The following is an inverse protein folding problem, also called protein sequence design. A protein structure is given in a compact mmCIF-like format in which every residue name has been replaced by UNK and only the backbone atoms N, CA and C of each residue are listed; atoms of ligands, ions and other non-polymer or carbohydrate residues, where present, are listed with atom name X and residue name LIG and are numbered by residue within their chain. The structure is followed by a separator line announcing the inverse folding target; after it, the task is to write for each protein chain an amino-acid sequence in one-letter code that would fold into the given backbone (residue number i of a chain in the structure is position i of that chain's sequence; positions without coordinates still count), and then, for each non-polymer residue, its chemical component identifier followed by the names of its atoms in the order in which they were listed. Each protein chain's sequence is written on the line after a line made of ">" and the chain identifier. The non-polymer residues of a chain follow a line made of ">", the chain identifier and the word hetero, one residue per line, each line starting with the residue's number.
data_IF_822017086774
#
_entry.id   IF_822017086774
#
_cell.length_a   1.000
_cell.length_b   1.000
_cell.length_c   1.000
_cell.angle_alpha   90.00
_cell.angle_beta   90.00
_cell.angle_gamma   90.00
#
_symmetry.space_group_name_H-M   'P 1'
#
loop_
_entity.id
_entity.type
_entity.pdbx_description
1 polymer ?
#
# COMPACT_ATOMS: atom_id res chain seq x y z
N UNK A 1 35.61 59.26 -16.91
CA UNK A 1 34.70 60.03 -16.00
C UNK A 1 34.07 59.04 -14.56
N UNK A 2 34.70 59.64 -13.56
CA UNK A 2 34.42 59.38 -11.84
C UNK A 2 35.06 58.03 -11.53
N UNK A 3 35.79 58.02 -10.71
CA UNK A 3 36.16 58.93 -9.32
C UNK A 3 36.12 58.10 -8.01
N UNK A 4 37.64 58.46 -7.81
CA UNK A 4 37.74 58.04 -6.18
C UNK A 4 37.62 56.81 -5.62
N UNK A 5 38.62 55.88 -5.10
CA UNK A 5 39.39 55.17 -3.80
C UNK A 5 38.86 56.03 -2.81
N UNK A 6 39.05 55.78 -1.30
CA UNK A 6 39.45 56.13 -0.69
C UNK A 6 39.09 55.04 1.11
N UNK A 7 40.53 54.33 1.42
CA UNK A 7 40.24 53.62 2.71
C UNK A 7 40.20 54.83 3.63
N UNK A 8 39.63 54.38 4.76
CA UNK A 8 39.62 54.07 6.45
C UNK A 8 39.82 53.71 7.49
N UNK A 9 40.29 53.05 8.00
CA UNK A 9 39.93 52.17 9.25
C UNK A 9 40.05 52.62 10.85
N UNK A 10 39.48 52.76 11.45
CA UNK A 10 40.24 52.28 13.00
C UNK A 10 39.05 52.85 14.20
N UNK A 11 39.29 51.68 15.26
CA UNK A 11 38.98 51.43 16.85
C UNK A 11 37.23 51.96 17.29
N UNK A 12 37.19 50.92 18.44
CA UNK A 12 37.61 50.18 19.27
C UNK A 12 37.00 50.04 20.18
N UNK A 13 36.23 49.03 20.79
CA UNK A 13 36.13 48.40 22.35
C UNK A 13 34.70 49.30 23.16
N UNK A 14 33.47 48.63 23.68
CA UNK A 14 33.14 48.37 25.02
C UNK A 14 31.91 47.99 24.90
N UNK A 15 32.10 47.47 26.66
CA UNK A 15 31.31 46.19 27.49
C UNK A 15 30.10 46.10 27.56
N UNK A 16 29.41 44.93 27.30
CA UNK A 16 28.72 44.21 28.38
C UNK A 16 26.85 44.26 28.25
N UNK A 17 26.51 43.57 28.57
CA UNK A 17 25.37 42.81 29.36
C UNK A 17 24.56 41.60 29.67
N UNK A 18 25.23 40.99 29.89
CA UNK A 18 24.46 39.49 30.22
C UNK A 18 22.60 39.82 30.76
N UNK A 19 22.06 38.87 30.14
CA UNK A 19 20.84 38.95 30.95
C UNK A 19 20.67 37.31 31.00
N UNK A 20 20.35 36.35 31.79
CA UNK A 20 20.23 35.52 32.24
C UNK A 20 18.83 34.81 32.62
N UNK A 21 18.30 34.33 31.81
CA UNK A 21 17.15 33.60 31.82
C UNK A 21 16.61 32.42 31.89
N UNK A 22 17.18 31.87 33.06
CA UNK A 22 16.71 29.98 33.84
C UNK A 22 15.46 30.40 33.89
N UNK A 23 14.75 29.39 33.57
CA UNK A 23 13.08 28.80 33.28
C UNK A 23 12.32 28.23 32.46
N UNK A 24 12.77 27.53 31.67
CA UNK A 24 11.31 26.70 31.31
C UNK A 24 11.20 25.16 31.31
N UNK A 25 10.12 24.55 31.78
CA UNK A 25 10.55 23.25 32.40
C UNK A 25 9.68 22.57 30.87
N UNK A 26 10.73 21.77 30.81
CA UNK A 26 11.05 20.67 29.91
C UNK A 26 9.91 19.48 30.10
N UNK A 27 8.96 19.08 29.81
CA UNK A 27 8.20 18.15 29.83
C UNK A 27 7.38 18.21 28.86
N UNK A 28 7.42 17.44 27.67
CA UNK A 28 6.31 16.79 27.22
C UNK A 28 7.35 16.22 25.64
N UNK A 29 8.15 15.64 25.87
CA UNK A 29 8.98 14.74 24.66
C UNK A 29 8.84 13.28 25.02
N UNK A 30 8.04 12.78 25.28
CA UNK A 30 7.04 11.31 25.70
C UNK A 30 7.32 10.73 23.83
N UNK A 31 8.30 10.43 23.58
CA UNK A 31 8.40 9.38 22.18
C UNK A 31 7.51 8.47 21.85
N UNK A 32 6.67 8.73 20.87
CA UNK A 32 5.83 7.73 20.42
C UNK A 32 6.83 6.46 19.35
N UNK A 33 7.77 6.11 20.40
CA UNK A 33 8.29 4.98 19.87
C UNK A 33 7.37 3.56 18.99
N UNK A 34 6.78 3.64 18.04
CA UNK A 34 6.55 2.61 17.26
C UNK A 34 7.42 1.51 17.65
N UNK A 35 6.99 0.63 18.86
CA UNK A 35 7.65 0.16 18.83
C UNK A 35 7.43 -1.33 18.26
N UNK A 36 8.23 -2.03 16.89
CA UNK A 36 8.08 -2.99 16.61
C UNK A 36 8.28 -3.91 17.42
N UNK A 37 7.79 -4.94 17.21
CA UNK A 37 7.69 -6.38 18.06
C UNK A 37 8.97 -7.02 17.99
N UNK A 38 9.45 -6.98 19.17
CA UNK A 38 11.09 -7.86 18.59
C UNK A 38 10.79 -9.03 19.58
N UNK A 39 11.05 -10.24 19.15
CA UNK A 39 11.01 -11.59 19.50
C UNK A 39 12.20 -11.92 18.64
N UNK A 40 12.77 -12.81 19.19
CA UNK A 40 13.75 -13.56 18.83
C UNK A 40 13.66 -14.78 17.25
N UNK A 41 13.63 -14.33 16.39
CA UNK A 41 13.27 -14.77 15.15
C UNK A 41 14.64 -15.43 14.42
N UNK A 42 14.91 -16.91 14.67
CA UNK A 42 16.19 -17.69 14.21
C UNK A 42 15.77 -18.34 13.01
N UNK A 43 17.07 -17.47 12.00
CA UNK A 43 16.81 -18.03 10.52
C UNK A 43 16.57 -16.57 9.40
N UNK A 44 16.50 -17.08 8.37
CA UNK A 44 16.69 -15.98 7.57
C UNK A 44 15.79 -14.79 7.42
N UNK A 45 14.42 -15.03 7.89
CA UNK A 45 13.46 -14.32 8.03
C UNK A 45 13.43 -13.15 8.74
N UNK A 46 14.62 -12.57 9.32
CA UNK A 46 15.30 -11.24 10.35
C UNK A 46 15.37 -10.48 9.55
N UNK A 47 15.66 -10.41 7.68
CA UNK A 47 16.10 -9.85 6.90
C UNK A 47 14.92 -9.43 6.01
N UNK A 48 13.32 -9.98 6.52
CA UNK A 48 12.33 -10.22 5.72
C UNK A 48 11.83 -8.74 6.25
N UNK A 49 10.78 -8.10 5.40
CA UNK A 49 9.88 -6.94 5.97
C UNK A 49 8.44 -7.50 6.06
N UNK A 50 7.83 -7.61 7.23
CA UNK A 50 6.20 -7.51 7.14
C UNK A 50 5.88 -6.50 7.28
N UNK A 51 4.33 -6.68 6.33
CA UNK A 51 3.45 -5.50 6.12
C UNK A 51 2.91 -4.97 7.51
N UNK A 52 2.76 -3.56 7.49
CA UNK A 52 1.63 -2.98 7.89
C UNK A 52 0.38 -2.70 7.40
N UNK A 53 -0.52 -3.76 8.02
CA UNK A 53 -1.82 -4.05 7.72
C UNK A 53 -2.93 -3.17 7.73
N UNK A 54 -3.52 -2.69 6.85
CA UNK A 54 -5.10 -1.82 6.83
C UNK A 54 -5.90 -2.57 6.14
N UNK A 55 -7.11 -2.65 7.01
CA UNK A 55 -8.85 -2.86 6.42
C UNK A 55 -9.14 -1.74 5.47
N UNK A 56 -8.95 -0.56 5.73
CA UNK A 56 -9.36 0.52 4.41
C UNK A 56 -8.49 1.57 4.37
N UNK A 57 -8.78 2.54 4.07
CA UNK A 57 -7.93 3.67 4.04
C UNK A 57 -8.76 4.46 5.17
N UNK A 58 -9.62 4.41 5.99
CA UNK A 58 -9.87 4.98 7.13
C UNK A 58 -9.14 4.78 8.45
N UNK A 59 -8.70 3.64 8.16
CA UNK A 59 -7.37 3.30 9.37
C UNK A 59 -6.01 4.17 9.07
N UNK A 60 -5.98 4.06 7.56
CA UNK A 60 -4.60 4.79 7.26
C UNK A 60 -5.05 6.64 7.96
N UNK A 61 -6.25 6.56 7.52
CA UNK A 61 -6.19 8.53 7.59
C UNK A 61 -6.04 8.36 9.54
N UNK A 62 -6.85 7.26 10.30
CA UNK A 62 -6.47 7.44 11.55
C UNK A 62 -5.05 6.71 12.27
N UNK A 63 -4.63 6.32 11.64
CA UNK A 63 -3.19 6.14 11.60
C UNK A 63 -2.14 7.67 11.72
N UNK A 64 -2.92 8.46 10.56
CA UNK A 64 -1.98 9.41 10.82
C UNK A 64 -2.52 10.39 11.78
N UNK A 65 -3.95 10.34 12.41
CA UNK A 65 -4.46 11.49 13.23
C UNK A 65 -4.88 10.54 14.36
N UNK A 66 -4.25 10.21 15.65
CA UNK A 66 -4.24 9.66 16.51
C UNK A 66 -5.55 10.19 17.14
N UNK A 67 -6.51 9.81 17.10
CA UNK A 67 -8.40 10.30 17.49
C UNK A 67 -9.48 9.65 17.13
N UNK A 68 -10.15 9.40 18.05
CA UNK A 68 -11.10 8.66 17.78
C UNK A 68 -12.27 9.42 17.20
N UNK A 69 -13.05 8.61 16.38
CA UNK A 69 -14.42 8.94 15.88
C UNK A 69 -15.70 7.81 15.87
N UNK A 70 -16.67 7.80 16.61
CA UNK A 70 -17.61 7.34 16.49
C UNK A 70 -18.54 8.18 15.46
N UNK A 71 -18.63 7.13 14.83
CA UNK A 71 -19.58 7.04 13.84
C UNK A 71 -21.13 5.55 13.87
N UNK A 72 -22.17 6.69 14.07
CA UNK A 72 -23.34 5.68 14.33
C UNK A 72 -24.39 5.80 12.26
N UNK A 73 -24.68 5.27 12.31
CA UNK A 73 -25.94 5.02 11.33
C UNK A 73 -25.88 5.59 9.68
N UNK A 74 -25.89 4.59 8.56
CA UNK A 74 -27.49 3.58 8.50
C UNK A 74 -27.23 2.64 7.62
N UNK A 75 -27.27 1.06 7.74
CA UNK A 75 -27.49 0.56 6.81
C UNK A 75 -28.86 -0.48 6.50
N UNK A 76 -29.32 -0.81 6.06
CA UNK A 76 -31.03 -1.39 5.23
C UNK A 76 -30.48 -1.40 3.94
N UNK A 77 -30.98 -3.11 4.41
CA UNK A 77 -29.99 -4.46 3.41
C UNK A 77 -29.00 -4.40 2.50
N UNK A 78 -28.30 -5.53 2.94
CA UNK A 78 -28.47 -6.67 2.27
C UNK A 78 -27.41 -7.69 3.02
N UNK A 79 -27.54 -8.08 4.46
CA UNK A 79 -27.10 -8.51 5.35
C UNK A 79 -26.03 -9.82 4.83
N UNK A 80 -26.61 -11.11 4.19
CA UNK A 80 -25.56 -11.62 3.80
C UNK A 80 -24.39 -11.55 2.87
N UNK A 81 -24.55 -10.60 1.66
CA UNK A 81 -23.84 -9.59 1.24
C UNK A 81 -22.30 -9.21 1.24
N UNK A 82 -22.69 -8.81 2.59
CA UNK A 82 -22.32 -7.53 3.51
C UNK A 82 -21.34 -8.94 4.40
N UNK A 83 -21.86 -9.43 4.78
CA UNK A 83 -21.20 -10.61 5.32
C UNK A 83 -20.21 -11.30 4.49
N UNK A 84 -20.52 -12.13 3.46
CA UNK A 84 -19.64 -12.66 2.98
C UNK A 84 -18.06 -11.80 2.18
N UNK A 85 -18.93 -10.50 2.23
CA UNK A 85 -17.84 -9.61 1.53
C UNK A 85 -16.73 -9.24 3.11
N UNK A 86 -17.15 -9.28 3.57
CA UNK A 86 -16.38 -9.15 5.11
C UNK A 86 -15.63 -10.10 5.60
N UNK A 87 -16.18 -11.45 5.83
CA UNK A 87 -15.40 -12.91 5.48
C UNK A 87 -14.05 -12.66 4.55
N UNK A 88 -14.38 -12.15 3.41
CA UNK A 88 -13.48 -12.34 2.89
C UNK A 88 -12.04 -11.86 2.93
N UNK A 89 -12.57 -10.42 3.58
CA UNK A 89 -11.73 -8.92 3.62
C UNK A 89 -10.57 -9.86 5.20
N UNK A 90 -11.67 -10.48 5.94
CA UNK A 90 -11.02 -10.76 7.20
C UNK A 90 -9.89 -12.09 6.97
N UNK A 91 -10.10 -12.56 5.99
CA UNK A 91 -9.49 -13.67 5.53
C UNK A 91 -8.19 -13.11 4.53
N UNK A 92 -8.40 -11.96 3.72
CA UNK A 92 -7.27 -10.97 3.18
C UNK A 92 -6.54 -10.58 4.16
N UNK A 93 -7.13 -9.74 5.01
CA UNK A 93 -5.93 -9.09 6.27
C UNK A 93 -5.45 -10.29 6.80
N UNK A 94 -5.82 -11.41 7.54
CA UNK A 94 -5.56 -12.77 7.85
C UNK A 94 -3.87 -13.05 7.16
N UNK A 95 -4.08 -12.96 5.83
CA UNK A 95 -3.22 -13.38 4.29
C UNK A 95 -2.03 -12.13 4.71
N UNK A 96 -2.29 -10.92 4.15
CA UNK A 96 -1.49 -10.11 4.28
C UNK A 96 -0.55 -9.86 5.88
N UNK A 97 -1.34 -10.05 6.74
CA UNK A 97 -0.14 -10.75 8.40
C UNK A 97 1.02 -11.41 8.24
N UNK A 98 0.15 -12.77 7.55
CA UNK A 98 1.21 -13.55 6.68
C UNK A 98 2.49 -13.87 6.03
N UNK A 99 2.21 -12.23 5.26
CA UNK A 99 3.27 -12.00 4.28
C UNK A 99 4.95 -11.54 4.57
N UNK A 100 5.29 -12.12 4.09
CA UNK A 100 6.81 -11.10 4.56
C UNK A 100 7.43 -11.45 3.16
N UNK A 101 8.34 -9.82 3.01
CA UNK A 101 8.92 -9.67 1.73
C UNK A 101 10.23 -9.04 1.79
N UNK A 102 10.87 -9.40 0.30
CA UNK A 102 12.45 -9.02 0.54
C UNK A 102 12.85 -7.53 0.47
N UNK A 103 11.20 -6.85 -0.12
CA UNK A 103 12.09 -5.51 -0.45
C UNK A 103 10.93 -4.34 0.84
N UNK A 104 11.19 -3.41 1.28
CA UNK A 104 11.06 -3.15 2.23
C UNK A 104 9.90 -2.14 1.63
N UNK A 105 10.26 -1.54 0.26
CA UNK A 105 9.45 -0.43 -0.35
C UNK A 105 8.50 -1.33 -1.62
N UNK A 106 7.39 -1.81 -0.59
CA UNK A 106 6.28 -2.52 -0.93
C UNK A 106 5.07 -2.39 -0.98
N UNK A 107 4.08 -2.37 -1.67
CA UNK A 107 2.50 -2.17 -1.55
C UNK A 107 1.78 -3.73 -2.19
N UNK A 108 0.91 -3.85 -1.14
CA UNK A 108 -0.09 -5.06 -1.57
C UNK A 108 -1.32 -4.73 -1.35
N UNK A 109 -2.42 -5.11 -2.31
CA UNK A 109 -3.34 -4.19 -2.40
C UNK A 109 -4.58 -5.28 -2.34
N UNK A 110 -5.88 -5.52 -2.55
CA UNK A 110 -6.59 -6.31 -2.71
C UNK A 110 -7.74 -5.49 -3.93
N UNK A 111 -7.81 -6.28 -5.01
CA UNK A 111 -8.73 -5.85 -5.89
C UNK A 111 -10.06 -6.89 -5.90
N UNK A 112 -11.14 -6.41 -5.19
CA UNK A 112 -12.12 -7.06 -5.37
C UNK A 112 -12.61 -6.39 -6.17
N UNK A 113 -14.37 -7.60 -6.71
CA UNK A 113 -15.51 -7.31 -7.59
C UNK A 113 -15.82 -6.36 -6.50
N UNK A 114 -16.56 -5.01 -7.24
CA UNK A 114 -17.24 -4.08 -7.06
C UNK A 114 -18.99 -4.74 -7.20
N UNK A 115 -20.19 -3.91 -5.97
CA UNK A 115 -21.26 -4.80 -6.85
C UNK A 115 -21.39 -3.88 -8.04
N UNK A 116 -22.23 -4.50 -8.86
CA UNK A 116 -22.43 -4.64 -10.24
C UNK A 116 -23.21 -3.33 -10.62
N UNK A 117 -22.21 -2.18 -11.05
CA UNK A 117 -23.01 -1.07 -11.34
C UNK A 117 -23.42 -1.25 -12.67
N UNK A 118 -24.88 -1.54 -13.30
CA UNK A 118 -24.82 -1.29 -14.31
C UNK A 118 -25.14 -2.95 -15.18
N UNK A 119 -24.46 -2.91 -16.12
CA UNK A 119 -23.78 -4.44 -16.88
C UNK A 119 -22.53 -5.11 -16.96
N UNK A 120 -22.08 -4.45 -16.02
CA UNK A 120 -20.13 -4.65 -16.21
C UNK A 120 -20.05 -4.97 -14.60
N UNK A 121 -19.16 -5.99 -14.77
CA UNK A 121 -18.42 -6.55 -13.89
C UNK A 121 -17.48 -6.13 -13.59
N UNK A 122 -16.66 -5.10 -12.05
CA UNK A 122 -15.44 -4.38 -12.19
C UNK A 122 -14.47 -4.58 -11.24
N UNK A 123 -13.33 -4.15 -10.83
CA UNK A 123 -12.61 -4.71 -9.56
C UNK A 123 -12.39 -3.31 -9.01
N UNK A 124 -12.16 -3.22 -7.86
CA UNK A 124 -11.71 -2.14 -7.17
C UNK A 124 -11.24 -2.04 -5.98
N UNK A 125 -9.98 -1.39 -5.61
CA UNK A 125 -10.07 -1.69 -4.14
C UNK A 125 -9.95 -0.65 -3.03
N UNK A 126 -10.99 0.04 -3.49
CA UNK A 126 -11.85 1.24 -2.29
C UNK A 126 -12.38 0.24 -1.53
N UNK A 127 -12.28 0.57 -0.04
CA UNK A 127 -12.73 -0.14 0.78
C UNK A 127 -12.07 -1.41 0.98
N UNK A 128 -10.83 -1.39 0.51
CA UNK A 128 -10.30 -3.14 0.51
C UNK A 128 -8.67 -3.03 1.48
N UNK A 129 -8.88 -4.11 1.93
CA UNK A 129 -7.61 -4.20 3.29
C UNK A 129 -6.33 -4.04 2.01
N UNK A 130 -5.32 -3.61 2.74
CA UNK A 130 -3.89 -3.26 1.86
C UNK A 130 -2.75 -3.41 2.94
N UNK A 131 -1.53 -3.68 2.51
CA UNK A 131 -0.52 -3.95 3.37
C UNK A 131 0.39 -3.06 2.45
N UNK A 132 1.58 -2.33 3.48
CA UNK A 132 2.74 -1.63 3.01
C UNK A 132 3.64 -2.43 3.82
N UNK A 133 5.34 -2.53 3.46
CA UNK A 133 5.65 -2.93 4.05
C UNK A 133 6.78 -1.82 4.81
N UNK A 134 6.53 -0.61 4.44
CA UNK A 134 6.96 0.42 4.99
C UNK A 134 5.74 1.83 4.88
N UNK A 135 5.64 2.45 6.13
CA UNK A 135 4.27 3.84 5.81
C UNK A 135 5.09 5.04 5.06
N UNK A 136 5.31 4.78 4.11
CA UNK A 136 6.20 5.86 3.31
C UNK A 136 5.17 7.11 2.56
N UNK A 137 5.15 8.16 2.29
CA UNK A 137 4.38 8.89 1.69
C UNK A 137 4.39 8.74 0.78
N UNK A 138 5.46 7.91 -0.38
CA UNK A 138 5.64 7.04 -1.37
C UNK A 138 3.96 6.17 -1.50
N UNK A 139 4.18 5.33 -0.85
CA UNK A 139 3.24 4.25 -0.29
C UNK A 139 2.08 4.67 -0.64
N UNK A 140 1.51 5.55 0.65
CA UNK A 140 0.64 6.31 0.85
C UNK A 140 -0.07 6.72 0.10
N UNK A 141 0.59 7.78 -0.56
CA UNK A 141 -0.17 8.31 -2.31
C UNK A 141 -0.49 7.53 -3.12
N UNK A 142 0.46 6.22 -3.18
CA UNK A 142 -0.21 5.57 -4.36
C UNK A 142 -0.91 4.85 -3.81
N UNK A 143 -1.06 4.53 -3.25
CA UNK A 143 -2.70 3.91 -2.10
C UNK A 143 -3.97 4.59 -2.61
N UNK A 144 -3.41 6.08 -2.38
CA UNK A 144 -4.57 6.91 -2.42
C UNK A 144 -5.00 7.22 -3.92
N UNK A 145 -4.01 7.11 -4.72
CA UNK A 145 -4.40 7.07 -5.94
C UNK A 145 -5.33 6.20 -6.63
N UNK A 146 -4.49 5.08 -6.22
CA UNK A 146 -5.00 3.80 -6.66
C UNK A 146 -6.65 3.03 -5.98
N UNK A 147 -7.11 3.78 -5.02
CA UNK A 147 -8.81 3.82 -4.59
C UNK A 147 -9.66 4.19 -6.21
N UNK A 148 -9.42 4.95 -6.91
CA UNK A 148 -10.10 5.74 -7.96
C UNK A 148 -9.98 4.98 -8.60
N UNK A 149 -9.30 3.73 -8.87
CA UNK A 149 -8.90 3.29 -10.35
C UNK A 149 -10.22 2.21 -10.52
N UNK A 150 -10.81 2.00 -11.34
CA UNK A 150 -12.18 0.42 -11.64
C UNK A 150 -11.60 -0.25 -13.02
N UNK A 151 -11.20 -1.60 -13.30
CA UNK A 151 -10.78 -2.25 -14.08
C UNK A 151 -11.86 -3.01 -14.35
N UNK A 152 -12.90 -3.25 -15.34
CA UNK A 152 -13.41 -3.73 -16.21
C UNK A 152 -13.04 -4.92 -15.96
N UNK A 153 -14.02 -6.04 -16.13
CA UNK A 153 -13.65 -7.51 -16.17
C UNK A 153 -14.39 -8.39 -17.32
N UNK A 154 -15.69 -7.45 -17.53
CA UNK A 154 -16.82 -7.88 -18.63
C UNK A 154 -15.95 -8.96 -20.09
N UNK A 155 -16.55 -9.70 -20.48
CA UNK A 155 -16.30 -10.80 -21.45
C UNK A 155 -16.32 -9.84 -23.04
N UNK A 156 -16.99 -8.26 -22.78
CA UNK A 156 -16.96 -7.68 -24.35
C UNK A 156 -15.53 -6.91 -24.38
N UNK A 157 -14.73 -6.83 -24.14
CA UNK A 157 -13.11 -6.26 -24.16
C UNK A 157 -12.37 -7.21 -24.41
N UNK A 158 -11.33 -6.83 -25.49
CA UNK A 158 -10.67 -7.44 -26.25
C UNK A 158 -8.94 -7.42 -25.05
N UNK A 159 -8.59 -8.62 -24.43
CA UNK A 159 -8.17 -9.10 -23.44
C UNK A 159 -6.57 -7.96 -23.65
N UNK A 160 -6.25 -8.04 -24.34
CA UNK A 160 -4.78 -7.23 -24.58
C UNK A 160 -5.10 -6.12 -24.16
N UNK A 161 -6.40 -5.25 -23.91
CA UNK A 161 -6.47 -3.85 -23.41
C UNK A 161 -6.85 -4.08 -21.80
N UNK A 162 -7.05 -4.72 -21.06
CA UNK A 162 -7.12 -4.83 -20.10
C UNK A 162 -6.21 -4.77 -19.57
N UNK A 163 -6.36 -4.67 -17.95
CA UNK A 163 -5.41 -4.18 -16.99
C UNK A 163 -5.29 -5.93 -16.36
N UNK A 164 -3.81 -5.57 -16.10
CA UNK A 164 -3.30 -7.13 -15.47
C UNK A 164 -4.31 -7.25 -14.50
N UNK A 165 -4.59 -6.69 -13.41
CA UNK A 165 -5.73 -7.79 -12.97
C UNK A 165 -6.90 -7.72 -13.24
N UNK A 166 -7.59 -7.64 -13.74
CA UNK A 166 -8.68 -7.54 -15.00
C UNK A 166 -8.32 -9.31 -15.51
N UNK A 167 -7.16 -9.38 -16.01
CA UNK A 167 -6.52 -10.66 -16.90
C UNK A 167 -6.36 -11.33 -15.89
N UNK A 168 -5.84 -11.25 -14.77
CA UNK A 168 -5.51 -12.54 -13.72
C UNK A 168 -7.20 -13.02 -13.09
N UNK A 169 -7.77 -11.83 -12.90
CA UNK A 169 -9.42 -11.98 -12.37
C UNK A 169 -9.84 -13.31 -13.24
N UNK A 170 -9.99 -12.69 -14.80
CA UNK A 170 -10.84 -13.67 -14.89
C UNK A 170 -10.02 -14.63 -15.90
N UNK A 171 -8.69 -14.82 -16.21
CA UNK A 171 -8.04 -16.33 -16.57
C UNK A 171 -7.89 -17.08 -15.73
N UNK A 172 -7.78 -16.56 -13.85
CA UNK A 172 -7.49 -17.24 -12.35
C UNK A 172 -5.79 -17.65 -12.53
N UNK A 173 -5.13 -16.86 -13.68
CA UNK A 173 -3.40 -17.39 -13.54
C UNK A 173 -2.58 -15.99 -13.33
N UNK A 174 -1.58 -16.30 -12.72
CA UNK A 174 -0.67 -14.99 -12.09
C UNK A 174 -0.48 -14.18 -13.21
N UNK A 175 -0.10 -13.24 -13.24
CA UNK A 175 0.91 -12.01 -14.24
C UNK A 175 1.82 -11.45 -13.36
N UNK A 176 3.18 -11.37 -13.97
CA UNK A 176 4.28 -10.73 -13.31
C UNK A 176 4.70 -10.39 -14.31
N UNK A 177 5.82 -8.60 -14.52
CA UNK A 177 6.82 -8.15 -15.24
C UNK A 177 7.46 -7.22 -14.00
N UNK A 178 9.17 -7.87 -14.62
CA UNK A 178 10.18 -7.20 -13.64
C UNK A 178 10.36 -5.75 -13.54
N UNK A 179 9.46 -4.83 -14.70
CA UNK A 179 9.54 -3.60 -14.46
C UNK A 179 8.23 -3.39 -14.87
N UNK A 180 7.06 -2.56 -14.61
CA UNK A 180 5.91 -1.90 -15.02
C UNK A 180 6.13 -0.83 -16.23
N UNK A 181 7.11 -0.78 -16.42
CA UNK A 181 7.24 -0.08 -17.64
C UNK A 181 7.18 -0.57 -19.24
N UNK A 182 7.33 -1.69 -18.86
CA UNK A 182 6.61 -3.05 -19.69
C UNK A 182 5.44 -3.08 -20.21
N UNK A 183 4.57 -2.36 -19.20
CA UNK A 183 3.44 -2.47 -19.62
C UNK A 183 2.88 -0.64 -20.32
N UNK A 184 2.20 -1.18 -21.67
CA UNK A 184 0.71 0.31 -21.76
C UNK A 184 0.04 0.91 -21.07
N UNK A 185 0.34 2.49 -21.60
CA UNK A 185 -0.57 3.02 -20.16
C UNK A 185 -2.32 3.40 -20.23
N UNK A 186 -2.75 1.94 -21.77
CA UNK A 186 -3.51 1.57 -21.67
C UNK A 186 -3.76 0.68 -20.61
N UNK A 187 -3.04 -0.65 -20.80
CA UNK A 187 -3.01 -1.43 -19.52
C UNK A 187 -2.81 -1.60 -18.42
N UNK A 188 -1.65 -0.52 -18.17
CA UNK A 188 -1.58 -0.10 -16.50
C UNK A 188 -1.83 1.36 -16.58
N UNK A 189 -2.68 2.23 -16.47
CA UNK A 189 -3.27 3.48 -16.30
C UNK A 189 -2.35 4.14 -14.50
N UNK A 190 -2.30 3.63 -13.83
CA UNK A 190 -1.17 3.96 -13.12
C UNK A 190 0.62 3.66 -12.97
N UNK A 191 0.64 3.85 -13.92
CA UNK A 191 2.11 3.29 -14.62
C UNK A 191 2.95 4.63 -14.00
N UNK A 192 2.77 5.77 -14.72
CA UNK A 192 3.32 6.63 -14.28
C UNK A 192 3.17 7.58 -12.79
N UNK A 193 2.49 7.16 -12.21
CA UNK A 193 2.09 7.04 -11.02
C UNK A 193 3.09 6.20 -10.48
N UNK A 194 2.77 5.06 -10.52
CA UNK A 194 3.77 3.78 -9.91
C UNK A 194 5.43 4.14 -10.17
N UNK A 195 5.76 4.56 -10.91
CA UNK A 195 7.20 4.34 -11.65
C UNK A 195 7.56 6.04 -10.68
N UNK A 196 6.71 7.57 -11.47
CA UNK A 196 7.00 8.23 -10.15
C UNK A 196 7.53 8.03 -8.81
N UNK A 197 6.83 6.68 -8.24
CA UNK A 197 6.84 6.67 -6.48
C UNK A 197 7.56 5.17 -6.43
N UNK A 198 8.80 4.81 -7.36
CA UNK A 198 9.95 4.31 -7.36
C UNK A 198 9.20 2.31 -7.03
N UNK A 199 8.02 2.51 -8.04
CA UNK A 199 7.60 1.30 -7.70
C UNK A 199 7.81 0.21 -9.43
N UNK A 200 8.52 -0.40 -9.66
CA UNK A 200 8.65 -0.96 -10.89
C UNK A 200 8.73 -2.15 -10.90
N UNK A 201 8.92 -3.13 -9.55
CA UNK A 201 8.31 -4.25 -9.89
C UNK A 201 6.86 -4.72 -9.92
N UNK A 202 6.25 -5.74 -10.34
CA UNK A 202 5.02 -5.74 -9.94
C UNK A 202 4.26 -7.33 -10.59
N UNK A 203 3.56 -7.99 -9.89
CA UNK A 203 3.13 -8.93 -9.47
C UNK A 203 1.32 -9.20 -9.32
N UNK A 204 0.62 -10.45 -9.86
CA UNK A 204 -0.48 -9.77 -9.18
C UNK A 204 -0.86 -11.65 -9.45
N UNK A 205 -1.54 -12.06 -8.37
CA UNK A 205 -2.57 -13.33 -8.34
C UNK A 205 -3.93 -13.41 -7.90
N UNK A 206 -4.61 -14.70 -8.60
CA UNK A 206 -5.93 -14.71 -8.16
C UNK A 206 -6.20 -15.64 -7.02
N UNK A 207 -7.30 -14.41 -6.35
CA UNK A 207 -7.32 -15.23 -5.21
C UNK A 207 -8.83 -16.24 -5.45
N UNK A 208 -8.67 -17.32 -5.27
CA UNK A 208 -9.50 -17.97 -5.73
C UNK A 208 -10.07 -18.86 -4.30
N UNK A 209 -11.75 -18.91 -4.13
CA UNK A 209 -12.66 -19.49 -3.47
C UNK A 209 -12.29 -21.44 -3.66
N UNK A 210 -11.76 -22.16 -3.03
CA UNK A 210 -11.43 -23.56 -3.32
C UNK A 210 -12.86 -24.55 -3.06
N UNK A 211 -13.97 -23.94 -3.00
CA UNK A 211 -15.03 -24.69 -2.57
C UNK A 211 -15.93 -24.16 -4.17
N UNK A 212 -16.07 -22.91 -4.43
CA UNK A 212 -16.56 -22.51 -5.65
C UNK A 212 -16.22 -22.64 -6.93
N UNK A 213 -14.70 -23.02 -6.56
CA UNK A 213 -13.76 -22.64 -7.77
C UNK A 213 -13.90 -21.11 -8.34
N UNK A 214 -13.98 -20.00 -7.70
CA UNK A 214 -14.35 -18.92 -8.31
C UNK A 214 -13.41 -18.02 -8.10
N UNK A 215 -12.74 -17.09 -8.72
CA UNK A 215 -12.08 -16.07 -8.51
C UNK A 215 -12.80 -14.85 -7.51
N UNK A 216 -12.27 -15.00 -6.41
CA UNK A 216 -13.39 -13.38 -5.42
C UNK A 216 -12.16 -12.69 -5.21
N UNK A 217 -11.11 -12.04 -6.01
CA UNK A 217 -9.86 -11.34 -6.31
C UNK A 217 -8.90 -11.13 -6.60
N UNK A 218 -7.86 -10.79 -6.37
CA UNK A 218 -6.83 -10.18 -7.14
C UNK A 218 -5.90 -9.87 -5.81
N UNK A 219 -4.94 -10.23 -5.69
CA UNK A 219 -3.84 -9.63 -5.10
C UNK A 219 -2.49 -9.23 -6.00
N UNK A 220 -2.45 -7.67 -5.84
CA UNK A 220 -1.86 -7.15 -6.73
C UNK A 220 -0.57 -6.79 -5.67
N UNK A 221 0.58 -6.94 -5.84
CA UNK A 221 1.99 -6.68 -6.01
C UNK A 221 2.84 -5.53 -6.17
N UNK A 222 3.19 -4.64 -5.80
CA UNK A 222 4.59 -3.62 -6.41
C UNK A 222 5.20 -3.20 -5.59
N UNK A 223 6.65 -3.15 -5.91
CA UNK A 223 8.02 -3.32 -5.33
C UNK A 223 8.68 -1.89 -6.48
N UNK A 224 10.01 -1.81 -5.44
CA UNK A 224 10.89 -0.81 -5.73
C UNK A 224 11.86 -1.67 -6.82
N UNK A 225 12.38 -2.60 -6.08
CA UNK A 225 13.37 -3.26 -6.56
C UNK A 225 12.82 -4.16 -7.85
N UNK A 226 13.44 -4.22 -9.24
CA UNK A 226 13.09 -5.57 -9.98
C UNK A 226 13.75 -6.73 -9.79
N UNK A 227 12.85 -7.57 -9.07
CA UNK A 227 13.44 -8.73 -8.84
C UNK A 227 14.14 -9.60 -9.88
N UNK A 228 14.86 -10.25 -9.73
CA UNK A 228 15.50 -11.47 -10.81
C UNK A 228 14.35 -12.29 -10.97
N UNK A 229 13.96 -12.62 -9.89
CA UNK A 229 12.67 -13.59 -9.57
C UNK A 229 11.48 -13.56 -9.11
N UNK A 230 10.42 -13.59 -9.14
CA UNK A 230 9.26 -13.94 -7.43
C UNK A 230 8.61 -14.86 -7.42
N UNK A 231 9.62 -16.09 -7.75
CA UNK A 231 9.38 -17.58 -7.39
C UNK A 231 9.36 -17.12 -5.39
N UNK A 232 9.77 -16.98 -4.94
CA UNK A 232 9.99 -17.02 -3.62
C UNK A 232 8.05 -15.76 -3.49
N UNK A 233 8.44 -14.65 -3.81
CA UNK A 233 6.86 -14.51 -3.17
C UNK A 233 5.54 -15.08 -3.74
N UNK A 234 5.53 -15.49 -4.79
CA UNK A 234 4.35 -16.42 -5.35
C UNK A 234 3.90 -17.45 -4.52
N UNK A 235 5.66 -18.07 -3.73
CA UNK A 235 5.35 -19.50 -3.20
C UNK A 235 4.55 -19.07 -1.65
N UNK A 236 5.06 -17.84 -1.16
CA UNK A 236 4.58 -17.81 -0.14
C UNK A 236 3.02 -16.82 0.07
N UNK A 237 2.86 -16.55 -0.94
CA UNK A 237 1.18 -15.89 -1.28
C UNK A 237 0.73 -16.89 -1.21
N UNK A 238 1.17 -18.05 -2.12
CA UNK A 238 0.04 -19.17 -2.57
C UNK A 238 0.03 -20.37 -1.26
N UNK A 239 1.36 -19.73 -0.20
CA UNK A 239 0.77 -20.51 0.93
C UNK A 239 0.10 -20.31 1.82
N UNK A 240 -0.17 -18.54 2.35
CA UNK A 240 -0.71 -17.98 2.92
C UNK A 240 -2.06 -17.98 2.81
N UNK A 241 -2.39 -17.86 1.15
CA UNK A 241 -3.66 -17.67 0.41
C UNK A 241 -4.35 -19.56 0.87
N UNK A 242 -3.58 -20.36 0.86
CA UNK A 242 -4.23 -21.51 1.39
C UNK A 242 -4.49 -21.85 2.25
N UNK A 243 -3.54 -21.43 3.74
CA UNK A 243 -4.37 -21.26 4.67
C UNK A 243 -4.98 -20.80 5.41
N UNK A 244 -5.44 -19.55 4.94
CA UNK A 244 -6.85 -18.69 4.93
C UNK A 244 -8.03 -19.16 4.23
N UNK A 245 -7.92 -19.49 3.04
CA UNK A 245 -8.85 -20.64 2.05
C UNK A 245 -9.16 -21.80 2.19
N UNK A 246 -8.71 -22.55 2.81
CA UNK A 246 -8.92 -24.00 3.41
C UNK A 246 -9.92 -24.00 4.38
N UNK A 247 -9.98 -23.26 4.94
CA UNK A 247 -11.48 -23.22 6.02
C UNK A 247 -12.27 -22.51 5.92
#
# INVERSE_FOLDING_TARGET
>A
MGSFSHLQNFNALDEGKILDFDSVPDTLTKNISLKKPELPVSGDSRYLTRLCVFRNEAQLSQSELAQPIITNGFELRDDNINTHKKIIQDKIIAVLKLLTFREQHVIVQFWSPAHVVGKHQVLTTMDQPFGLGETTEQLTSYRKESQHNLYVVDNDHEEGELSPPARVFRRRLPEWTLDVANYSQKQFPQKESAIRRDLHGYLALPVVDLYTRSCVGVLEILTSSKYISYAYEIQQIQSALKVSFLL
#
